data_IF_858509057748
#
_entry.id   IF_858509057748
#
_cell.length_a   1.000
_cell.length_b   1.000
_cell.length_c   1.000
_cell.angle_alpha   90.00
_cell.angle_beta   90.00
_cell.angle_gamma   90.00
#
_symmetry.space_group_name_H-M   'P 1'
#
loop_
_entity.id
_entity.type
_entity.pdbx_description
1 polymer ?
#
# COMPACT_ATOMS: atom_id res chain seq x y z
N UNK A 1 6.81 -5.23 -18.56
CA UNK A 1 7.60 -4.30 -19.06
C UNK A 1 8.10 -2.78 -18.60
N UNK A 2 9.58 -2.44 -19.14
CA UNK A 2 9.94 -1.10 -18.41
C UNK A 2 9.49 0.10 -19.08
N UNK A 3 8.64 0.62 -18.64
CA UNK A 3 8.44 2.40 -19.59
C UNK A 3 9.44 3.19 -18.93
N UNK A 4 9.24 4.52 -20.33
CA UNK A 4 10.37 5.74 -19.62
C UNK A 4 10.07 6.36 -18.47
N UNK A 5 10.85 7.01 -17.84
CA UNK A 5 10.24 7.78 -16.37
C UNK A 5 9.62 8.65 -16.36
N UNK A 6 8.42 8.55 -16.42
CA UNK A 6 7.06 9.22 -16.78
C UNK A 6 5.86 9.01 -16.14
N UNK A 7 6.04 9.46 -14.47
CA UNK A 7 5.00 8.41 -13.90
C UNK A 7 3.42 9.58 -14.65
N UNK A 8 3.24 10.17 -14.60
CA UNK A 8 1.94 11.01 -15.47
C UNK A 8 1.76 9.87 -16.63
N UNK A 9 2.67 9.53 -17.29
CA UNK A 9 2.33 7.96 -18.56
C UNK A 9 2.38 6.82 -18.22
N UNK A 10 2.86 6.46 -16.77
CA UNK A 10 2.94 5.30 -16.37
C UNK A 10 1.35 5.69 -16.32
N UNK A 11 0.60 5.75 -14.71
CA UNK A 11 -0.41 5.64 -14.74
C UNK A 11 -1.82 6.11 -15.60
N UNK A 12 -1.46 6.68 -16.84
CA UNK A 12 -2.46 7.02 -17.50
C UNK A 12 -2.81 5.79 -18.72
N UNK A 13 -1.59 5.66 -19.06
CA UNK A 13 -1.59 4.32 -19.69
C UNK A 13 -2.14 3.05 -18.98
N UNK A 14 -1.58 2.57 -17.58
CA UNK A 14 -2.72 1.71 -16.99
C UNK A 14 -4.27 2.24 -16.29
N UNK A 15 -4.33 3.54 -16.35
CA UNK A 15 -6.08 3.48 -16.85
C UNK A 15 -6.44 2.97 -17.89
N UNK A 16 -5.82 3.49 -19.17
CA UNK A 16 -6.72 3.07 -20.71
C UNK A 16 -5.88 0.97 -20.34
N UNK A 17 -5.67 0.51 -19.95
CA UNK A 17 -5.38 -0.60 -19.55
C UNK A 17 -6.44 -1.27 -18.96
N UNK A 18 -6.31 -0.58 -17.79
CA UNK A 18 -7.69 -1.00 -16.68
C UNK A 18 -8.72 -1.21 -17.35
N UNK A 19 -9.22 -0.08 -18.25
CA UNK A 19 -10.86 0.14 -18.59
C UNK A 19 -11.31 -0.32 -19.43
N UNK A 20 -10.26 -1.18 -20.04
CA UNK A 20 -9.98 -2.60 -21.43
C UNK A 20 -10.11 -3.64 -20.60
N UNK A 21 -9.84 -3.93 -19.44
CA UNK A 21 -10.28 -5.52 -19.06
C UNK A 21 -9.13 -5.78 -18.27
N UNK A 22 -7.64 -5.40 -18.37
CA UNK A 22 -6.76 -5.88 -17.80
C UNK A 22 -6.65 -5.35 -16.27
N UNK A 23 -5.53 -6.37 -15.85
CA UNK A 23 -5.55 -5.54 -14.41
C UNK A 23 -3.64 -5.25 -14.08
N UNK A 24 -3.41 -4.05 -14.39
CA UNK A 24 -2.31 -3.78 -14.46
C UNK A 24 -1.96 -3.61 -12.90
N UNK A 25 -0.36 -3.53 -12.83
CA UNK A 25 0.14 -3.47 -11.54
C UNK A 25 1.39 -2.79 -12.28
N UNK A 26 1.70 -1.55 -11.47
CA UNK A 26 2.33 -0.82 -12.52
C UNK A 26 3.42 0.11 -11.13
N UNK A 27 4.17 -0.07 -11.58
CA UNK A 27 5.10 0.77 -9.99
C UNK A 27 6.11 1.98 -10.04
N UNK A 28 6.17 3.25 -9.28
CA UNK A 28 6.24 4.43 -9.01
C UNK A 28 7.60 4.29 -7.93
N UNK A 29 9.04 4.29 -8.56
CA UNK A 29 10.05 3.92 -7.99
C UNK A 29 10.48 4.50 -6.74
N UNK A 30 9.59 5.67 -5.88
CA UNK A 30 9.58 5.93 -5.00
C UNK A 30 8.45 6.97 -4.74
N UNK A 31 8.03 6.49 -3.61
CA UNK A 31 6.44 7.76 -3.81
C UNK A 31 6.69 9.04 -3.30
N UNK A 32 8.14 9.64 -3.83
CA UNK A 32 8.46 10.97 -3.70
C UNK A 32 8.44 11.71 -5.01
N UNK A 33 7.91 10.62 -6.12
CA UNK A 33 8.12 10.94 -6.94
C UNK A 33 6.24 10.39 -7.74
N UNK A 34 5.70 10.37 -7.04
CA UNK A 34 4.21 10.11 -7.45
C UNK A 34 3.54 11.76 -7.98
N UNK A 35 3.81 12.50 -7.09
CA UNK A 35 3.32 13.50 -7.15
C UNK A 35 3.09 14.22 -8.79
N UNK A 36 4.05 13.85 -9.80
CA UNK A 36 3.97 14.40 -10.71
C UNK A 36 2.39 13.54 -11.58
N UNK A 37 1.97 11.94 -11.08
CA UNK A 37 0.73 11.85 -11.54
C UNK A 37 -0.37 11.50 -10.69
N UNK A 38 -0.29 13.18 -9.61
CA UNK A 38 -1.67 13.05 -8.81
C UNK A 38 -3.12 13.53 -9.42
N UNK A 39 -2.64 14.28 -10.97
CA UNK A 39 -4.03 14.79 -11.44
C UNK A 39 -4.39 13.16 -11.96
N UNK A 40 -3.82 12.03 -12.71
CA UNK A 40 -4.12 10.77 -13.28
C UNK A 40 -4.96 10.43 -11.87
N UNK A 41 -4.28 10.20 -11.27
CA UNK A 41 -4.72 9.19 -9.65
C UNK A 41 -6.03 9.92 -8.88
N UNK A 42 -5.99 11.28 -8.73
CA UNK A 42 -6.51 11.90 -7.81
C UNK A 42 -8.46 12.25 -8.85
N UNK A 43 -8.26 12.04 -10.52
CA UNK A 43 -9.33 12.97 -11.04
C UNK A 43 -9.23 11.91 -11.92
N UNK A 44 -9.15 11.19 -12.36
CA UNK A 44 -9.05 9.87 -13.22
C UNK A 44 -9.44 8.12 -12.68
N UNK A 45 -7.80 7.95 -11.85
CA UNK A 45 -8.44 6.46 -11.33
C UNK A 45 -9.36 6.66 -10.18
N UNK A 46 -9.08 7.06 -9.18
CA UNK A 46 -10.45 7.46 -8.04
C UNK A 46 -11.49 7.75 -8.05
N UNK A 47 -11.88 8.61 -9.40
CA UNK A 47 -13.12 9.16 -9.53
C UNK A 47 -13.92 8.19 -10.40
N UNK A 48 -13.06 7.59 -11.27
CA UNK A 48 -13.74 6.55 -12.36
C UNK A 48 -15.08 5.79 -12.45
N UNK A 49 -15.24 5.15 -11.25
CA UNK A 49 -16.36 4.42 -11.31
C UNK A 49 -17.62 5.20 -10.53
N UNK A 50 -17.80 6.51 -10.08
CA UNK A 50 -18.50 7.48 -9.22
C UNK A 50 -18.52 8.36 -10.94
N UNK A 51 -18.00 8.58 -11.36
CA UNK A 51 -18.05 9.67 -13.16
C UNK A 51 -18.73 8.89 -13.80
N UNK A 52 -18.71 7.16 -14.00
CA UNK A 52 -19.43 6.78 -14.98
C UNK A 52 -20.63 6.19 -14.20
N UNK A 53 -21.00 6.70 -13.00
CA UNK A 53 -22.27 5.79 -12.61
C UNK A 53 -22.24 4.18 -12.35
N UNK A 54 -20.57 3.52 -12.15
CA UNK A 54 -20.31 2.41 -11.74
C UNK A 54 -20.18 1.95 -13.03
N UNK A 55 -20.77 2.33 -14.59
CA UNK A 55 -20.44 1.84 -15.62
C UNK A 55 -19.09 1.23 -16.14
N UNK A 56 -17.88 1.75 -15.16
CA UNK A 56 -16.57 1.67 -15.64
C UNK A 56 -16.01 1.07 -14.24
N UNK A 57 -15.29 0.30 -14.00
CA UNK A 57 -14.41 0.25 -13.27
C UNK A 57 -12.52 0.00 -13.76
N UNK A 58 -12.00 0.58 -12.32
CA UNK A 58 -10.56 0.58 -12.82
C UNK A 58 -9.78 0.04 -11.93
N UNK A 59 -9.39 -1.27 -12.16
CA UNK A 59 -8.29 -2.16 -11.27
C UNK A 59 -6.98 -2.18 -11.67
N UNK A 60 -6.63 -0.97 -11.14
CA UNK A 60 -5.31 -0.51 -11.14
C UNK A 60 -4.83 -0.76 -10.13
N UNK A 61 -3.15 -1.21 -9.91
CA UNK A 61 -2.48 -1.60 -8.55
C UNK A 61 -1.68 -0.32 -8.67
N UNK A 62 -0.89 0.45 -7.90
CA UNK A 62 -0.41 1.08 -8.09
C UNK A 62 0.80 1.03 -6.39
N UNK A 63 1.99 0.70 -7.04
CA UNK A 63 3.07 -0.13 -5.88
C UNK A 63 3.73 1.06 -5.82
N UNK A 64 4.21 1.66 -4.78
CA UNK A 64 4.96 2.74 -4.20
C UNK A 64 6.00 1.96 -2.93
N UNK A 65 7.60 2.31 -3.05
CA UNK A 65 8.39 2.01 -2.07
C UNK A 65 8.23 3.31 -1.10
N UNK A 66 7.99 3.65 0.17
CA UNK A 66 7.92 4.76 0.89
C UNK A 66 8.86 4.53 2.12
N UNK A 67 8.87 5.44 2.86
CA UNK A 67 9.35 5.68 4.26
C UNK A 67 10.99 6.20 3.81
N UNK A 68 11.61 6.17 5.29
CA UNK A 68 13.30 6.51 5.12
C UNK A 68 13.90 4.99 5.63
N UNK A 69 15.18 4.93 5.78
CA UNK A 69 16.43 4.13 6.23
C UNK A 69 17.00 3.20 5.31
N UNK A 70 17.01 3.90 4.24
CA UNK A 70 17.84 4.08 2.88
C UNK A 70 19.09 4.99 2.81
N UNK A 71 18.98 6.30 3.48
CA UNK A 71 19.98 7.04 3.65
C UNK A 71 19.93 8.14 2.02
N UNK A 72 18.60 7.60 1.47
CA UNK A 72 18.00 8.54 -0.25
C UNK A 72 17.90 10.29 0.37
N UNK A 73 18.37 10.83 1.72
CA UNK A 73 17.52 12.10 1.72
C UNK A 73 16.58 12.50 1.48
N UNK A 74 15.47 13.34 1.49
CA UNK A 74 14.53 14.03 1.60
C UNK A 74 13.47 13.69 0.20
N UNK A 75 14.47 13.41 -0.89
CA UNK A 75 13.27 13.09 -2.10
C UNK A 75 13.33 11.58 -2.47
N UNK A 76 13.50 10.84 -1.18
CA UNK A 76 13.83 8.89 -1.38
C UNK A 76 12.99 8.81 0.16
N UNK A 77 12.47 9.81 0.63
CA UNK A 77 12.26 9.08 2.23
C UNK A 77 10.91 9.21 2.52
N UNK A 78 9.70 9.87 2.26
CA UNK A 78 8.06 10.28 2.47
C UNK A 78 7.96 9.22 2.88
N UNK A 79 6.62 9.37 3.29
CA UNK A 79 5.85 8.44 4.20
C UNK A 79 4.30 9.23 3.89
N UNK A 80 3.07 9.22 2.75
CA UNK A 80 2.40 9.67 1.89
C UNK A 80 1.10 8.75 1.87
N UNK A 81 0.88 8.05 2.93
CA UNK A 81 -0.42 7.43 3.43
C UNK A 81 -1.53 8.37 3.40
N UNK A 82 -0.84 9.37 4.32
CA UNK A 82 -2.00 10.77 4.82
C UNK A 82 -2.83 10.98 3.00
N UNK A 83 -2.14 11.09 2.41
CA UNK A 83 -2.44 12.24 1.39
C UNK A 83 -3.60 11.01 0.77
N UNK A 84 -3.60 10.09 0.64
CA UNK A 84 -4.69 9.30 -0.03
C UNK A 84 -5.74 8.78 0.75
N UNK A 85 -5.73 9.02 1.58
CA UNK A 85 -6.87 9.05 3.38
C UNK A 85 -7.47 10.07 2.86
N UNK A 86 -7.74 11.20 1.74
CA UNK A 86 -8.27 12.31 1.50
C UNK A 86 -8.88 11.93 0.05
N UNK A 87 -8.70 10.74 -0.43
CA UNK A 87 -9.07 10.47 -1.52
C UNK A 87 -10.00 9.53 -1.77
N UNK A 88 -11.47 9.88 -1.62
CA UNK A 88 -12.43 8.50 -1.59
C UNK A 88 -12.23 7.79 -3.19
N UNK A 89 -12.34 6.27 -3.15
CA UNK A 89 -12.66 5.64 -4.27
C UNK A 89 -10.94 4.68 -4.47
N UNK A 90 -10.46 4.73 -3.72
CA UNK A 90 -9.35 4.27 -3.58
C UNK A 90 -8.72 3.48 -2.35
N UNK A 91 -8.13 2.15 -2.23
CA UNK A 91 -7.45 1.29 -1.16
C UNK A 91 -6.20 1.75 -0.97
N UNK A 92 -5.60 1.64 0.16
CA UNK A 92 -4.47 1.68 0.73
C UNK A 92 -3.57 0.11 1.24
N UNK A 93 -3.00 -0.04 0.90
CA UNK A 93 -2.52 -1.53 1.45
C UNK A 93 -1.18 -0.79 1.94
N UNK A 94 -0.78 -1.13 3.02
CA UNK A 94 0.54 -0.63 3.91
C UNK A 94 0.82 -1.92 4.79
N UNK A 95 1.46 -3.37 3.90
CA UNK A 95 1.99 -4.18 5.00
C UNK A 95 3.21 -3.47 5.93
N UNK A 96 3.06 -4.68 6.72
CA UNK A 96 3.91 -4.40 7.76
C UNK A 96 4.93 -6.08 7.99
N UNK A 97 4.51 -6.85 7.17
CA UNK A 97 5.46 -8.15 7.23
C UNK A 97 5.44 -8.79 5.45
N UNK A 98 5.71 -9.60 5.44
CA UNK A 98 6.01 -10.88 4.51
C UNK A 98 4.15 -11.23 4.12
N UNK A 99 4.07 -11.94 4.83
CA UNK A 99 2.85 -12.70 4.25
C UNK A 99 1.52 -11.32 4.22
N UNK A 100 1.73 -10.64 5.14
CA UNK A 100 0.87 -9.47 5.02
C UNK A 100 0.67 -8.99 3.22
N UNK A 101 1.87 -8.59 3.36
CA UNK A 101 2.64 -8.17 1.62
C UNK A 101 1.80 -8.84 0.32
N UNK A 102 2.13 -10.53 0.65
CA UNK A 102 1.57 -11.42 0.06
C UNK A 102 0.45 -11.38 -0.17
N UNK A 103 -0.66 -11.54 0.78
CA UNK A 103 -1.91 -11.50 1.23
C UNK A 103 -2.83 -10.63 0.36
N UNK A 104 -2.30 -9.17 0.56
CA UNK A 104 -3.07 -8.39 0.49
C UNK A 104 -2.38 -7.92 -0.94
N UNK A 105 -1.14 -8.27 -1.25
CA UNK A 105 -1.03 -8.31 -3.31
C UNK A 105 -2.07 -8.92 -4.22
N UNK A 106 -2.16 -10.22 -3.47
CA UNK A 106 -2.86 -11.21 -4.07
C UNK A 106 -4.67 -10.62 -3.98
N UNK A 107 -4.92 -10.12 -2.94
CA UNK A 107 -6.58 -9.56 -2.34
C UNK A 107 -6.66 -8.47 -3.66
N UNK A 108 -5.34 -7.68 -3.64
CA UNK A 108 -5.63 -6.45 -4.34
C UNK A 108 -5.91 -6.62 -6.13
N UNK A 109 -5.50 -7.95 -6.75
CA UNK A 109 -5.12 -7.95 -7.91
C UNK A 109 -6.68 -8.88 -8.11
N UNK A 110 -7.58 -9.62 -6.92
CA UNK A 110 -8.90 -9.23 -7.21
C UNK A 110 -9.75 -8.48 -7.39
N UNK A 111 -9.73 -7.33 -6.85
CA UNK A 111 -10.72 -6.29 -6.48
C UNK A 111 -10.80 -5.78 -8.02
N UNK A 112 -12.28 -5.01 -7.70
CA UNK A 112 -12.40 -3.99 -8.93
C UNK A 112 -11.94 -2.66 -9.04
N UNK A 113 -11.88 -2.16 -7.53
CA UNK A 113 -11.36 -0.80 -7.29
C UNK A 113 -9.82 -0.76 -7.26
N UNK A 114 -9.37 0.51 -7.24
CA UNK A 114 -7.94 0.87 -7.25
C UNK A 114 -7.08 0.79 -6.13
N UNK A 115 -5.99 0.26 -6.05
CA UNK A 115 -5.32 0.32 -5.16
C UNK A 115 -3.95 0.77 -4.86
N UNK A 116 -3.60 1.83 -4.11
CA UNK A 116 -2.10 1.77 -3.98
C UNK A 116 -1.67 1.34 -2.57
N UNK A 117 -0.59 0.54 -3.32
CA UNK A 117 0.40 -0.46 -2.70
C UNK A 117 1.87 -0.06 -2.49
N UNK A 118 1.39 0.73 -0.77
CA UNK A 118 2.57 0.99 -0.05
C UNK A 118 3.59 0.35 0.56
N UNK A 119 5.08 0.18 -0.04
CA UNK A 119 6.16 -0.84 0.88
C UNK A 119 7.03 -0.24 1.12
N UNK A 120 7.41 -0.52 2.53
CA UNK A 120 8.24 0.42 3.75
C UNK A 120 9.68 -0.58 3.19
N UNK A 121 10.29 1.14 2.50
CA UNK A 121 11.96 0.59 2.36
C UNK A 121 12.59 0.11 3.18
N UNK A 122 12.24 0.79 4.94
CA UNK A 122 12.90 0.14 5.71
C UNK A 122 12.69 -1.30 6.59
N UNK A 123 11.89 -2.02 5.74
CA UNK A 123 11.27 -3.26 6.30
C UNK A 123 12.03 -4.50 4.77
N UNK A 124 12.28 -3.73 3.94
CA UNK A 124 12.90 -4.61 3.33
C UNK A 124 14.49 -5.37 3.77
N UNK A 125 14.19 -6.93 3.25
CA UNK A 125 15.40 -7.58 4.15
C UNK A 125 15.96 -7.83 5.64
N UNK A 126 14.57 -7.24 5.92
CA UNK A 126 14.76 -7.11 7.95
C UNK A 126 14.10 -8.70 8.50
N UNK A 127 15.47 -9.31 9.26
CA UNK A 127 14.55 -10.19 9.87
C UNK A 127 13.16 -10.41 10.52
N UNK A 128 12.93 -9.62 11.07
CA UNK A 128 11.72 -9.00 12.24
C UNK A 128 10.66 -8.72 11.04
N UNK A 129 11.13 -8.35 9.98
CA UNK A 129 9.94 -8.20 9.15
C UNK A 129 9.32 -9.49 8.41
N UNK A 130 10.39 -10.56 8.28
CA UNK A 130 9.91 -11.89 7.75
C UNK A 130 9.20 -12.96 8.48
N UNK A 131 7.92 -13.47 7.10
CA UNK A 131 7.57 -14.49 7.63
C UNK A 131 7.72 -15.82 6.78
N UNK A 132 6.97 -16.64 7.52
CA UNK A 132 6.88 -18.55 6.58
C UNK A 132 6.64 -17.92 5.78
N UNK A 133 6.37 -18.27 4.27
CA UNK A 133 5.56 -17.64 3.38
C UNK A 133 4.26 -18.62 3.32
N UNK A 134 3.12 -17.99 3.44
CA UNK A 134 1.76 -18.74 3.52
C UNK A 134 1.61 -19.52 2.08
N UNK A 135 0.47 -20.39 2.53
CA UNK A 135 -0.03 -21.25 1.39
C UNK A 135 -0.86 -20.33 -0.04
N UNK A 136 -0.57 -21.23 -1.11
CA UNK A 136 -1.04 -20.54 -2.47
C UNK A 136 -1.88 -19.36 -2.58
N UNK A 137 -2.87 -20.65 -1.82
CA UNK A 137 -4.70 -19.39 -1.53
C UNK A 137 -4.72 -18.56 -0.69
N UNK A 138 -3.47 -18.24 0.34
CA UNK A 138 -3.71 -17.08 1.11
C UNK A 138 -4.20 -16.25 0.50
N UNK A 139 -5.44 -14.97 1.33
CA UNK A 139 -5.56 -13.95 0.82
C UNK A 139 -5.85 -13.17 2.27
N UNK A 140 -5.55 -11.91 2.48
CA UNK A 140 -5.53 -10.97 3.02
C UNK A 140 -6.84 -9.80 3.04
N UNK A 141 -8.01 -9.94 3.01
CA UNK A 141 -8.92 -8.48 3.01
C UNK A 141 -8.45 -7.75 3.17
N UNK A 142 -9.11 -6.84 2.44
CA UNK A 142 -9.00 -5.28 3.20
C UNK A 142 -10.06 -5.05 4.48
N UNK A 143 -10.11 -4.08 4.92
CA UNK A 143 -11.07 -3.81 5.76
C UNK A 143 -11.11 -4.39 7.28
N UNK A 144 -10.27 -4.81 7.65
CA UNK A 144 -9.80 -6.05 8.63
C UNK A 144 -8.69 -5.74 9.19
N UNK A 145 -8.31 -5.14 10.31
CA UNK A 145 -7.30 -5.14 11.21
C UNK A 145 -6.87 -6.69 11.93
N UNK A 146 -5.77 -6.73 11.70
CA UNK A 146 -5.38 -7.92 12.66
C UNK A 146 -4.89 -7.63 13.78
N UNK A 147 -5.22 -8.44 15.37
CA UNK A 147 -4.95 -8.13 16.66
C UNK A 147 -3.64 -8.98 16.54
N UNK A 148 -2.90 -8.07 17.03
CA UNK A 148 -1.15 -8.39 17.15
C UNK A 148 -0.81 -8.67 19.14
N UNK A 149 -1.45 -7.99 19.67
CA UNK A 149 -1.30 -8.15 21.19
C UNK A 149 -2.70 -7.85 21.63
N UNK A 150 -3.43 -8.76 22.57
CA UNK A 150 -4.67 -8.59 22.94
C UNK A 150 -4.42 -7.45 24.94
N UNK A 151 -5.74 -6.81 25.18
CA UNK A 151 -5.34 -5.83 26.37
C UNK A 151 -6.59 -5.15 26.32
N UNK A 152 -6.96 -4.43 27.56
CA UNK A 152 -8.54 -4.16 28.18
C UNK A 152 -7.58 -2.11 28.34
N UNK A 153 -6.89 -1.96 28.11
CA UNK A 153 -6.30 -0.44 28.90
C UNK A 153 -6.55 0.26 27.87
N UNK A 154 -5.60 0.14 26.24
CA UNK A 154 -5.04 0.57 25.31
C UNK A 154 -5.04 0.06 24.42
N UNK A 155 -5.33 0.88 23.08
CA UNK A 155 -5.68 0.53 21.61
C UNK A 155 -4.86 1.27 21.02
N UNK A 156 -4.23 0.68 20.57
CA UNK A 156 -2.57 1.08 19.29
C UNK A 156 -3.09 0.70 18.08
N UNK A 157 -3.46 0.87 17.08
CA UNK A 157 -3.80 1.17 15.95
C UNK A 157 -2.39 1.52 15.02
N UNK A 158 -1.76 0.70 14.02
CA UNK A 158 -0.24 0.83 13.51
C UNK A 158 -0.33 0.20 12.21
N UNK A 159 0.46 0.31 11.21
CA UNK A 159 0.38 0.00 9.77
C UNK A 159 2.03 0.55 9.45
N UNK A 160 2.31 -0.46 8.43
CA UNK A 160 3.91 -0.61 7.92
C UNK A 160 4.97 -0.71 9.06
N UNK A 161 5.82 0.09 9.04
CA UNK A 161 6.98 0.02 9.53
C UNK A 161 6.94 0.33 11.50
N UNK A 162 5.65 1.23 11.58
CA UNK A 162 5.00 1.38 12.59
C UNK A 162 4.32 0.33 13.20
N UNK A 163 4.19 -0.72 13.17
CA UNK A 163 3.64 -1.53 14.05
C UNK A 163 5.13 -2.25 14.60
N UNK A 164 6.36 -2.36 13.81
CA UNK A 164 7.40 -3.03 14.63
C UNK A 164 7.52 -2.09 16.06
N UNK A 165 7.74 -1.03 15.71
CA UNK A 165 8.13 0.12 16.22
C UNK A 165 6.98 -0.18 17.83
N UNK A 166 5.79 -0.07 17.37
CA UNK A 166 4.68 -0.29 18.58
C UNK A 166 5.01 -2.02 19.83
N UNK A 167 5.38 -2.72 18.87
CA UNK A 167 5.52 -3.93 19.47
C UNK A 167 7.34 -3.67 20.55
N UNK A 168 8.15 -3.14 19.88
CA UNK A 168 9.31 -2.69 20.62
C UNK A 168 9.03 -1.64 21.83
N UNK A 169 8.10 -0.91 21.56
CA UNK A 169 7.93 -0.13 22.98
C UNK A 169 7.10 -0.93 23.59
N UNK A 170 6.12 -1.51 23.29
CA UNK A 170 5.37 -2.76 24.62
C UNK A 170 6.40 -3.10 25.43
N UNK A 171 7.22 -4.03 24.54
CA UNK A 171 8.03 -4.78 25.43
C UNK A 171 9.21 -3.68 26.24
N UNK A 172 9.77 -2.87 25.79
CA UNK A 172 10.13 -1.62 26.60
C UNK A 172 9.57 -1.15 27.57
N UNK A 173 8.62 -1.09 27.90
CA UNK A 173 7.73 -0.48 29.02
C UNK A 173 7.23 -1.49 30.09
N UNK A 174 7.65 -3.09 29.35
CA UNK A 174 6.94 -4.10 29.77
C UNK A 174 5.57 -4.29 30.49
N UNK A 175 4.89 -4.04 29.17
CA UNK A 175 3.58 -4.14 29.13
C UNK A 175 2.91 -5.19 28.30
N UNK A 176 3.62 -6.12 27.88
CA UNK A 176 3.53 -7.64 27.00
C UNK A 176 3.45 -8.70 28.10
N UNK A 177 4.00 -8.62 29.08
CA UNK A 177 3.73 -9.63 30.38
C UNK A 177 2.29 -9.61 31.60
N UNK A 178 1.59 -8.73 30.90
CA UNK A 178 0.29 -8.16 31.45
C UNK A 178 -1.01 -8.41 31.01
#
# INVERSE_FOLDING_TARGET
FNSPLAESSIIGTAIGLAVTGYKPVVEIQFADYIWTSMMQIRNEVVTMRYRSNNLWECPLIIRAPVGGYINGGIYHSQSIDGYFMHMPGILIAYPSNASDAKGLLKMACRLKDPVIFMEHKGLYRQGYASSLEPDSDYLLPFGKGNIITSGDELTIVAWGAMVHKTIEAIKSLGLDER
#
